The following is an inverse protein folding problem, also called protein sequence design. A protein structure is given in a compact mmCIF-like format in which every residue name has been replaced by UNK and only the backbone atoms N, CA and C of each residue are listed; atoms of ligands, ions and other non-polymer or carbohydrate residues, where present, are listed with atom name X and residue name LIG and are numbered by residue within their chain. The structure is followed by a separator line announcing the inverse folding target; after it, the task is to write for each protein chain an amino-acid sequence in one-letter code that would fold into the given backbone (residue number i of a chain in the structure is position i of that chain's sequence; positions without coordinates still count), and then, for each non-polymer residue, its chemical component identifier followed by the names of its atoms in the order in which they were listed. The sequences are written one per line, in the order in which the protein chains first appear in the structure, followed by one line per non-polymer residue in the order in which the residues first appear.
data_IF_672412776000
#
_entry.id   IF_672412776000
#
_cell.length_a   1.000
_cell.length_b   1.000
_cell.length_c   1.000
_cell.angle_alpha   90.00
_cell.angle_beta   90.00
_cell.angle_gamma   90.00
#
_symmetry.space_group_name_H-M   'P 1'
#
loop_
_entity.id
_entity.type
_entity.pdbx_description
1 polymer ?
#
# COMPACT_ATOMS: atom_id res chain seq x y z
N UNK A 1 9.48 6.38 5.80
CA UNK A 1 9.01 5.06 6.37
C UNK A 1 10.06 3.93 5.94
N UNK A 2 10.12 2.41 6.14
CA UNK A 2 10.42 1.85 5.15
C UNK A 2 9.47 1.50 4.06
N UNK A 3 9.77 0.77 3.00
CA UNK A 3 8.52 0.70 1.53
C UNK A 3 8.08 -0.45 2.25
N UNK A 4 8.28 -1.39 2.96
CA UNK A 4 7.42 -2.48 3.23
C UNK A 4 6.28 -1.78 4.49
N UNK A 5 6.59 -0.37 5.30
CA UNK A 5 5.77 0.02 6.25
C UNK A 5 4.77 1.07 5.27
N UNK A 6 4.92 1.68 4.08
CA UNK A 6 4.71 2.58 3.86
C UNK A 6 3.28 1.44 2.64
N UNK A 7 3.90 0.20 2.11
CA UNK A 7 2.75 -0.88 1.28
C UNK A 7 1.66 -1.57 2.46
N UNK A 8 2.05 -1.54 3.57
CA UNK A 8 1.17 -2.11 4.88
C UNK A 8 0.14 -0.95 5.06
N UNK A 9 0.59 -0.44 4.93
CA UNK A 9 -0.17 1.22 5.27
C UNK A 9 -1.25 1.50 4.43
N UNK A 10 -0.69 1.39 3.10
CA UNK A 10 -1.64 1.30 1.79
C UNK A 10 -2.41 0.13 1.60
N UNK A 11 -2.18 -0.82 1.99
CA UNK A 11 -3.03 -2.19 1.61
C UNK A 11 -3.94 -1.58 3.27
N UNK A 12 -3.80 -1.27 4.22
CA UNK A 12 -4.70 -1.89 5.41
C UNK A 12 -5.75 -0.54 5.39
N UNK A 13 -5.64 1.15 4.36
CA UNK A 13 -6.12 2.25 3.91
C UNK A 13 -6.67 2.32 3.00
N UNK A 14 -6.24 1.39 2.16
CA UNK A 14 -6.75 1.71 0.26
C UNK A 14 -7.53 0.54 -0.11
N UNK A 15 -7.39 -0.57 0.34
CA UNK A 15 -7.53 -2.07 0.14
C UNK A 15 -9.26 -2.53 0.68
N UNK A 16 -9.84 -1.89 -1.13
CA UNK A 16 -11.22 -2.84 -0.66
C UNK A 16 -11.11 -4.39 -0.97
N UNK A 17 -11.42 -4.99 -0.14
CA UNK A 17 -11.94 -6.24 -0.57
C UNK A 17 -12.70 -7.21 -1.44
N UNK A 18 -14.00 -6.33 -1.39
CA UNK A 18 -14.97 -6.70 -1.81
C UNK A 18 -15.10 -6.49 -3.68
N UNK A 19 -13.96 -5.47 -3.65
CA UNK A 19 -13.96 -4.61 -5.00
C UNK A 19 -12.53 -5.31 -5.54
N UNK A 20 -11.72 -6.15 -4.19
CA UNK A 20 -10.42 -6.57 -5.26
C UNK A 20 -10.94 -8.05 -5.37
N UNK A 21 -12.12 -8.94 -4.68
CA UNK A 21 -12.32 -10.18 -4.75
C UNK A 21 -13.85 -10.12 -4.51
N UNK A 22 -14.48 -10.10 -5.59
CA UNK A 22 -16.20 -10.17 -5.67
C UNK A 22 -16.48 -11.34 -5.21
N UNK A 23 -15.45 -12.78 -5.55
CA UNK A 23 -15.83 -14.05 -5.25
C UNK A 23 -15.57 -14.62 -4.21
N UNK A 24 -15.42 -13.37 -3.25
CA UNK A 24 -14.92 -13.81 -1.44
C UNK A 24 -16.55 -13.47 -0.89
N UNK A 25 -18.07 -13.23 -1.38
CA UNK A 25 -19.23 -13.65 -1.10
C UNK A 25 -19.59 -15.12 -1.05
N UNK A 26 -19.29 -15.80 -2.14
CA UNK A 26 -19.14 -16.80 -2.12
C UNK A 26 -18.17 -18.18 -1.19
N UNK A 27 -17.64 -17.44 -0.52
CA UNK A 27 -16.66 -18.00 -0.08
C UNK A 27 -16.83 -18.94 1.75
N UNK A 28 -16.48 -20.04 2.26
CA UNK A 28 -17.44 -20.25 3.44
C UNK A 28 -16.69 -19.59 3.92
N UNK A 29 -17.55 -19.38 5.50
CA UNK A 29 -17.05 -18.22 6.59
C UNK A 29 -16.03 -18.79 7.32
N UNK A 30 -15.79 -20.38 7.52
CA UNK A 30 -14.60 -21.19 7.75
C UNK A 30 -13.13 -20.72 6.93
N UNK A 31 -13.32 -20.83 5.93
CA UNK A 31 -12.35 -20.48 4.80
C UNK A 31 -12.09 -18.95 4.42
N UNK A 32 -12.72 -18.21 5.21
CA UNK A 32 -12.65 -16.85 4.69
C UNK A 32 -11.61 -15.95 4.94
N UNK A 33 -10.97 -16.18 6.27
CA UNK A 33 -9.98 -15.55 6.84
C UNK A 33 -9.03 -15.94 6.34
N UNK A 34 -8.74 -17.70 6.25
CA UNK A 34 -7.37 -17.80 5.51
C UNK A 34 -7.31 -16.94 3.85
N UNK A 35 -8.58 -17.22 2.73
CA UNK A 35 -8.29 -16.89 1.91
C UNK A 35 -7.81 -15.27 1.86
N UNK A 36 -8.70 -14.52 2.84
CA UNK A 36 -8.30 -12.96 2.45
C UNK A 36 -7.19 -12.38 3.00
N UNK A 37 -6.26 -13.49 3.77
CA UNK A 37 -4.96 -13.44 4.59
C UNK A 37 -3.91 -13.35 3.32
N UNK A 38 -4.28 -14.61 2.32
CA UNK A 38 -2.97 -15.16 1.37
C UNK A 38 -3.32 -14.11 0.37
N UNK A 39 -4.51 -13.83 0.07
CA UNK A 39 -4.87 -12.55 -0.80
C UNK A 39 -3.68 -11.40 -0.73
N UNK A 40 -3.88 -11.02 0.48
CA UNK A 40 -3.40 -9.75 1.06
C UNK A 40 -1.56 -9.61 1.12
N UNK A 41 -1.18 -11.01 1.81
CA UNK A 41 0.03 -11.50 1.41
C UNK A 41 0.55 -11.69 0.29
N UNK A 42 0.16 -11.74 -0.71
CA UNK A 42 0.49 -11.83 -2.38
C UNK A 42 0.64 -10.49 -2.69
N UNK A 43 -0.51 -9.40 -2.63
CA UNK A 43 -0.63 -8.62 -3.09
C UNK A 43 0.63 -7.44 -1.98
N UNK A 44 0.97 -7.66 -1.32
CA UNK A 44 1.92 -6.99 -0.43
C UNK A 44 3.38 -7.34 -0.72
N UNK A 45 3.68 -9.16 -1.11
CA UNK A 45 4.55 -9.75 -1.50
C UNK A 45 4.94 -9.10 -3.12
N UNK A 46 3.88 -8.93 -4.18
CA UNK A 46 4.03 -8.23 -5.55
C UNK A 46 4.19 -6.73 -5.17
N UNK A 47 3.48 -6.04 -4.60
CA UNK A 47 4.05 -4.86 -4.43
C UNK A 47 5.22 -4.26 -3.84
N UNK A 48 5.61 -4.93 -3.09
CA UNK A 48 7.58 -5.27 -2.46
C UNK A 48 8.47 -5.47 -3.49
N UNK A 49 7.99 -6.63 -4.62
CA UNK A 49 9.00 -7.15 -5.40
C UNK A 49 8.62 -6.15 -6.71
N UNK A 50 7.73 -5.49 -7.23
CA UNK A 50 7.88 -4.16 -8.26
C UNK A 50 8.42 -3.09 -7.89
N UNK A 51 8.01 -2.89 -6.42
CA UNK A 51 8.82 -1.47 -5.82
C UNK A 51 10.15 -1.42 -5.77
N UNK A 52 10.79 -2.27 -5.23
CA UNK A 52 12.10 -2.55 -5.04
C UNK A 52 13.51 -2.98 -6.27
N UNK A 53 12.45 -3.37 -7.81
CA UNK A 53 13.30 -3.87 -8.24
C UNK A 53 13.11 -2.85 -9.65
N UNK A 54 11.72 -2.09 -9.67
CA UNK A 54 11.48 -1.33 -10.80
C UNK A 54 11.10 0.47 -10.36
N UNK A 55 10.50 0.61 -8.78
CA UNK A 55 9.59 1.54 -8.33
C UNK A 55 10.21 2.53 -7.89
N UNK A 56 11.55 2.59 -7.74
CA UNK A 56 12.59 3.65 -6.94
C UNK A 56 12.13 5.15 -8.33
N UNK A 57 12.62 4.97 -9.44
CA UNK A 57 12.48 6.25 -10.25
C UNK A 57 11.20 6.74 -10.50
N UNK A 58 10.00 6.03 -10.20
CA UNK A 58 8.58 6.84 -10.11
C UNK A 58 8.83 7.12 -8.53
N UNK A 59 9.12 6.78 -7.46
CA UNK A 59 9.27 7.36 -6.03
C UNK A 59 10.20 8.54 -6.28
N UNK A 60 10.96 8.34 -7.05
CA UNK A 60 12.16 10.15 -7.02
C UNK A 60 11.48 10.84 -8.09
N UNK A 61 10.64 10.55 -8.92
CA UNK A 61 9.83 11.79 -9.63
C UNK A 61 8.90 11.64 -9.19
N UNK A 62 8.21 11.48 -8.39
CA UNK A 62 6.54 11.63 -7.87
C UNK A 62 5.60 11.00 -8.70
N UNK A 63 6.06 10.51 -9.47
CA UNK A 63 5.21 9.75 -10.46
C UNK A 63 4.15 8.46 -10.20
N UNK A 64 3.07 8.43 -9.14
CA UNK A 64 1.99 7.32 -8.69
C UNK A 64 1.40 6.73 -10.09
N UNK A 65 0.86 7.66 -11.43
CA UNK A 65 0.63 7.09 -12.31
C UNK A 65 1.38 5.88 -12.80
N UNK A 66 2.44 6.01 -13.06
CA UNK A 66 3.60 5.42 -13.83
C UNK A 66 4.12 4.03 -13.07
N UNK A 67 4.24 4.46 -11.39
CA UNK A 67 4.22 3.46 -10.52
C UNK A 67 3.27 2.52 -10.66
N UNK A 68 1.80 3.28 -10.89
CA UNK A 68 0.48 1.89 -10.68
C UNK A 68 0.58 1.08 -12.19
N UNK A 69 0.93 2.12 -13.17
CA UNK A 69 1.25 1.52 -14.62
C UNK A 69 2.37 0.26 -14.58
N UNK A 70 3.29 0.65 -13.90
CA UNK A 70 4.61 -0.66 -13.99
C UNK A 70 3.99 -1.83 -12.92
N UNK A 71 2.95 -1.47 -11.70
CA UNK A 71 2.31 -2.15 -10.88
C UNK A 71 1.33 -3.66 -11.87
N UNK A 72 0.82 -2.70 -13.05
CA UNK A 72 -0.54 -3.52 -14.06
C UNK A 72 0.68 -4.39 -14.67
N UNK A 73 1.88 -3.99 -15.20
CA UNK A 73 2.18 -4.84 -16.10
C UNK A 73 2.92 -5.60 -15.57
N UNK A 74 3.55 -5.90 -13.97
CA UNK A 74 3.70 -6.87 -13.62
C UNK A 74 2.49 -7.68 -13.26
N UNK A 75 1.86 -7.61 -13.50
CA UNK A 75 0.24 -8.68 -13.01
C UNK A 75 0.20 -8.63 -11.60
N UNK A 76 -0.02 -7.16 -11.17
CA UNK A 76 -0.89 -6.74 -9.66
C UNK A 76 -2.32 -7.10 -9.94
N UNK A 77 -2.88 -7.88 -10.06
CA UNK A 77 -4.24 -8.71 -9.92
C UNK A 77 -5.41 -7.69 -8.78
N UNK A 78 -5.18 -5.84 -9.03
CA UNK A 78 -6.10 -5.27 -8.39
C UNK A 78 -6.94 -4.09 -9.61
N UNK A 79 -7.89 -3.71 -9.24
CA UNK A 79 -8.90 -2.66 -9.49
C UNK A 79 -7.79 -1.50 -10.46
N UNK A 80 -7.40 -1.08 -11.55
CA UNK A 80 -6.75 0.28 -11.36
C UNK A 80 -6.71 1.46 -10.55
N UNK A 81 -8.03 2.09 -10.30
CA UNK A 81 -8.31 2.95 -9.19
C UNK A 81 -7.46 2.47 -8.07
N UNK A 82 -8.10 1.46 -7.74
CA UNK A 82 -7.74 0.72 -6.10
C UNK A 82 -6.29 1.18 -6.06
N UNK A 83 -5.46 0.71 -7.13
CA UNK A 83 -4.35 0.24 -7.46
C UNK A 83 -3.23 1.90 -7.37
N UNK A 84 -3.83 2.57 -8.34
CA UNK A 84 -3.27 3.88 -8.28
C UNK A 84 -3.48 4.55 -7.04
N UNK A 85 -4.38 4.39 -6.29
CA UNK A 85 -4.77 5.48 -4.89
C UNK A 85 -3.59 4.81 -3.96
N UNK A 86 -3.29 3.61 -3.52
CA UNK A 86 -2.49 2.60 -3.09
C UNK A 86 -0.87 3.13 -3.72
N UNK A 87 -0.78 3.95 -4.72
CA UNK A 87 0.56 4.02 -5.13
C UNK A 87 0.74 5.72 -4.71
N UNK A 88 -0.45 6.29 -4.65
CA UNK A 88 -0.12 7.19 -4.43
C UNK A 88 0.25 7.32 -2.73
N UNK A 89 -0.53 6.86 -2.03
CA UNK A 89 -0.50 6.47 -0.47
C UNK A 89 0.88 6.47 -0.10
N UNK A 90 1.27 5.07 -1.27
CA UNK A 90 2.62 5.08 -0.74
C UNK A 90 4.12 6.21 -1.36
N UNK A 91 3.38 6.50 -2.30
CA UNK A 91 4.26 7.73 -2.33
C UNK A 91 4.18 8.87 -1.39
N UNK A 92 3.34 8.91 -0.81
CA UNK A 92 3.14 10.20 0.49
C UNK A 92 3.47 9.74 1.30
N UNK A 93 3.69 8.77 1.70
CA UNK A 93 4.29 7.84 3.19
C UNK A 93 5.77 7.81 2.83
N UNK A 94 5.79 7.59 1.73
CA UNK A 94 7.63 7.24 1.25
C UNK A 94 8.36 9.27 1.76
N UNK A 95 7.29 9.90 1.27
CA UNK A 95 7.52 11.47 1.21
C UNK A 95 7.95 11.64 2.95
N UNK A 96 7.30 11.22 3.79
CA UNK A 96 7.08 11.79 5.01
C UNK A 96 8.44 10.62 5.59
N UNK A 97 9.15 11.49 6.16
CA UNK A 97 9.96 11.16 7.26
C UNK A 97 9.07 11.10 8.65
N UNK A 98 8.12 10.30 8.50
CA UNK A 98 6.99 9.95 9.53
C UNK A 98 8.10 8.69 10.20
N UNK A 99 8.42 8.97 11.34
CA UNK A 99 9.00 7.98 12.29
C UNK A 99 7.71 7.33 13.21
N UNK A 100 7.29 6.06 12.55
CA UNK A 100 6.51 4.96 13.21
C UNK A 100 6.61 5.12 14.64
N UNK A 101 5.54 5.47 16.07
CA UNK A 101 5.92 5.21 17.01
C UNK A 101 5.14 3.85 17.63
N UNK A 102 4.02 3.98 17.54
CA UNK A 102 3.11 2.77 18.47
C UNK A 102 1.31 2.99 17.70
N UNK A 103 1.06 1.88 17.05
CA UNK A 103 -0.56 1.68 17.31
C UNK A 103 -0.71 1.78 18.29
N UNK A 104 -2.33 2.56 18.28
CA UNK A 104 -3.42 2.80 19.81
C UNK A 104 -4.12 2.07 19.69
N UNK A 105 -4.80 1.97 20.80
CA UNK A 105 -5.60 0.74 21.40
C UNK A 105 -7.15 0.83 20.43
N UNK A 106 -7.01 1.90 19.64
CA UNK A 106 -8.67 2.22 19.09
C UNK A 106 -8.03 2.18 17.49
N UNK A 107 -6.77 1.49 17.32
CA UNK A 107 -6.72 0.82 16.09
C UNK A 107 -6.09 1.60 15.00
N UNK A 108 -5.95 3.20 15.78
CA UNK A 108 -4.68 4.13 14.97
C UNK A 108 -3.33 3.87 14.87
N UNK A 109 -2.86 4.48 14.04
CA UNK A 109 -1.17 4.57 14.25
C UNK A 109 -0.87 6.23 14.85
N UNK A 110 -0.02 5.77 15.26
CA UNK A 110 0.47 7.12 15.50
C UNK A 110 2.12 7.67 14.86
N UNK A 111 1.93 8.61 14.24
CA UNK A 111 3.63 9.11 13.14
C UNK A 111 4.30 10.45 13.76
N UNK A 112 5.41 10.09 14.50
CA UNK A 112 6.13 11.49 14.64
C UNK A 112 6.73 11.87 13.11
N UNK A 113 6.49 13.36 12.72
CA UNK A 113 6.97 13.89 11.82
C UNK A 113 7.74 15.28 12.39
N UNK A 114 9.09 14.80 11.82
CA UNK A 114 10.19 16.37 12.02
C UNK A 114 10.12 17.43 10.54
N UNK A 115 8.94 18.27 10.92
CA UNK A 115 8.92 19.49 10.14
C UNK A 115 10.30 20.37 10.36
N UNK A 116 10.90 20.66 9.39
CA UNK A 116 11.63 21.84 9.44
C UNK A 116 11.15 23.09 8.84
N UNK A 117 10.88 24.19 10.04
CA UNK A 117 10.49 25.37 9.05
C UNK A 117 11.55 26.47 8.68
N UNK A 118 11.77 26.73 7.47
CA UNK A 118 11.97 27.80 6.55
C UNK A 118 11.63 28.71 6.80
N UNK A 119 11.84 29.88 7.92
CA UNK A 119 11.73 30.96 7.90
C UNK A 119 11.96 31.77 6.99
N UNK A 120 11.60 32.70 6.14
CA UNK A 120 11.86 33.55 4.80
C UNK A 120 12.37 35.16 5.44
#
# INVERSE_FOLDING_TARGET
MTIDACIAHAIHSDLDILEALPEVEYVPVEELEVYVERFVLTVQESLRTVIQNRGEMYLRSKDAAGLCATCIESGIALPPGMLLKMCQTIMNLSQLDAKFILDTDDGKSLYYVKMELTIA
#
